data_IF_974030917864
#
_entry.id   IF_974030917864
#
_cell.length_a   1.000
_cell.length_b   1.000
_cell.length_c   1.000
_cell.angle_alpha   90.00
_cell.angle_beta   90.00
_cell.angle_gamma   90.00
#
_symmetry.space_group_name_H-M   'P 1'
#
loop_
_entity.id
_entity.type
_entity.pdbx_description
1 polymer ?
#
# COMPACT_ATOMS: atom_id res chain seq x y z
N UNK A 1 -8.71 12.04 9.06
CA UNK A 1 -7.01 11.22 9.23
C UNK A 1 -6.29 12.34 8.78
N UNK A 2 -5.26 12.81 9.62
CA UNK A 2 -4.66 14.43 9.41
C UNK A 2 -3.01 13.32 8.93
N UNK A 3 -1.88 13.85 8.18
CA UNK A 3 -1.00 13.96 8.32
C UNK A 3 0.25 13.92 9.35
N UNK A 4 -0.06 14.27 10.54
CA UNK A 4 0.67 14.95 11.28
C UNK A 4 0.44 13.07 12.04
N UNK A 5 0.40 12.07 11.52
CA UNK A 5 -0.31 10.62 12.42
C UNK A 5 0.16 9.86 11.73
N UNK A 6 -0.22 9.92 10.21
CA UNK A 6 -0.74 8.95 9.45
C UNK A 6 0.21 9.48 7.64
N UNK A 7 1.18 8.12 7.53
CA UNK A 7 0.73 8.05 6.05
C UNK A 7 0.04 7.00 5.10
N UNK A 8 -1.18 7.38 4.43
CA UNK A 8 -1.63 6.41 4.15
C UNK A 8 -1.20 6.22 2.38
N UNK A 9 -1.19 4.53 2.68
CA UNK A 9 -0.66 3.96 1.15
C UNK A 9 -1.92 3.06 0.97
N UNK A 10 -2.06 3.47 -0.81
CA UNK A 10 -3.47 3.40 -1.22
C UNK A 10 -3.00 2.10 -2.45
N UNK A 11 -3.88 1.09 -3.18
CA UNK A 11 -4.37 -0.03 -3.54
C UNK A 11 -5.61 0.30 -3.99
N UNK A 12 -5.69 0.03 -5.13
CA UNK A 12 -6.77 0.49 -6.11
C UNK A 12 -7.74 -1.19 -6.49
N UNK A 13 -6.55 -2.03 -6.39
CA UNK A 13 -6.73 -3.14 -6.72
C UNK A 13 -8.64 -3.94 -6.38
N UNK A 14 -9.52 -4.57 -7.14
CA UNK A 14 -10.56 -4.77 -6.96
C UNK A 14 -10.73 -6.18 -7.43
N UNK A 15 -10.18 -6.16 -8.32
CA UNK A 15 -10.19 -7.79 -8.92
C UNK A 15 -9.11 -8.44 -8.57
N UNK A 16 -9.64 -9.64 -8.90
CA UNK A 16 -8.29 -10.52 -8.49
C UNK A 16 -7.45 -10.52 -9.65
N UNK A 17 -5.94 -10.33 -9.28
CA UNK A 17 -5.45 -10.27 -10.32
C UNK A 17 -4.78 -11.48 -11.17
N UNK A 18 -5.62 -12.79 -10.56
CA UNK A 18 -4.84 -14.43 -11.11
C UNK A 18 -6.44 -14.31 -12.35
N UNK A 19 -7.44 -14.35 -12.09
CA UNK A 19 -8.76 -14.26 -12.43
C UNK A 19 -9.40 -13.27 -12.72
N UNK A 20 -9.53 -12.04 -12.24
CA UNK A 20 -10.34 -10.74 -12.80
C UNK A 20 -11.84 -10.44 -11.88
N UNK A 21 -12.35 -11.61 -11.16
CA UNK A 21 -13.23 -11.67 -10.13
C UNK A 21 -13.34 -10.28 -9.35
N UNK A 22 -14.68 -9.95 -9.40
CA UNK A 22 -14.09 -8.39 -8.59
C UNK A 22 -14.83 -9.09 -7.15
N UNK A 23 -13.43 -9.12 -6.09
CA UNK A 23 -13.75 -9.58 -4.95
C UNK A 23 -14.85 -8.93 -4.25
N UNK A 24 -14.98 -7.49 -4.27
CA UNK A 24 -15.91 -6.77 -3.78
C UNK A 24 -17.72 -7.24 -3.55
N UNK A 25 -17.44 -8.29 -5.08
CA UNK A 25 -18.86 -8.64 -5.12
C UNK A 25 -19.15 -10.35 -4.59
N UNK A 26 -18.01 -10.82 -4.80
CA UNK A 26 -17.73 -11.96 -4.80
C UNK A 26 -16.21 -12.51 -4.12
N UNK A 27 -16.01 -14.17 -4.11
CA UNK A 27 -14.78 -14.33 -3.49
C UNK A 27 -13.80 -15.64 -4.72
N UNK A 28 -12.87 -15.25 -4.33
CA UNK A 28 -12.36 -16.81 -5.25
C UNK A 28 -11.27 -17.43 -4.43
N UNK A 29 -10.36 -18.26 -4.59
CA UNK A 29 -9.61 -19.26 -4.15
C UNK A 29 -8.12 -18.94 -3.92
N UNK A 30 -7.41 -17.84 -4.91
CA UNK A 30 -6.59 -17.33 -5.03
C UNK A 30 -5.90 -15.82 -3.45
N UNK A 31 -4.91 -16.62 -3.16
CA UNK A 31 -4.48 -15.67 -1.95
C UNK A 31 -3.47 -14.47 -2.45
N UNK A 32 -3.41 -14.24 -3.55
CA UNK A 32 -2.38 -12.71 -4.01
C UNK A 32 -3.53 -11.32 -3.18
N UNK A 33 -2.19 -10.77 -2.72
CA UNK A 33 -2.79 -9.57 -1.55
C UNK A 33 -3.39 -8.37 -2.87
N UNK A 34 -3.86 -7.64 -2.05
CA UNK A 34 -5.20 -6.67 -2.76
C UNK A 34 -4.23 -5.25 -2.67
N UNK A 35 -3.05 -5.56 -1.70
CA UNK A 35 -2.28 -4.40 -1.72
C UNK A 35 -0.79 -4.65 -2.32
N UNK A 36 -0.74 -5.58 -3.57
CA UNK A 36 0.13 -5.58 -4.00
C UNK A 36 0.65 -4.42 -4.63
N UNK A 37 -0.03 -3.51 -4.99
CA UNK A 37 0.09 -2.58 -6.04
C UNK A 37 0.98 -1.51 -4.94
N UNK A 38 0.93 -1.34 -3.95
CA UNK A 38 1.82 -0.46 -3.13
C UNK A 38 3.13 -1.58 -2.40
N UNK A 39 3.71 -0.36 -2.86
CA UNK A 39 5.32 -0.83 -2.80
C UNK A 39 5.96 -0.94 -1.13
N UNK A 40 7.15 -2.05 -0.89
CA UNK A 40 7.25 -2.29 0.73
C UNK A 40 7.89 -0.52 0.85
N UNK A 41 9.34 -0.14 -0.68
CA UNK A 41 9.75 0.99 -0.42
C UNK A 41 9.03 1.87 0.09
N UNK A 42 7.43 2.71 -0.61
CA UNK A 42 6.65 3.59 0.04
C UNK A 42 6.20 3.83 1.30
N UNK A 43 6.35 2.29 1.63
CA UNK A 43 5.71 2.13 2.99
C UNK A 43 6.45 2.48 4.21
N UNK A 44 8.14 2.29 3.88
CA UNK A 44 9.27 2.04 4.72
C UNK A 44 9.48 3.70 4.50
N UNK A 45 9.08 4.58 3.62
CA UNK A 45 9.57 5.64 3.34
C UNK A 45 8.82 6.85 4.39
N UNK A 46 7.54 6.36 4.23
CA UNK A 46 6.41 6.56 4.95
C UNK A 46 6.48 6.64 6.17
N UNK A 47 6.96 6.04 7.03
CA UNK A 47 7.48 4.98 8.15
C UNK A 47 8.92 5.85 8.57
N UNK A 48 9.47 6.04 7.90
CA UNK A 48 10.37 7.16 7.91
C UNK A 48 10.22 8.42 8.69
N UNK A 49 9.55 8.75 7.24
CA UNK A 49 9.00 10.51 7.23
C UNK A 49 8.52 10.91 9.04
N UNK A 50 7.49 9.54 8.72
CA UNK A 50 6.47 9.69 10.44
C UNK A 50 7.10 9.83 11.51
N UNK A 51 8.39 8.92 11.70
CA UNK A 51 8.87 9.20 12.84
C UNK A 51 10.16 9.86 13.42
N UNK A 52 10.17 10.68 12.04
CA UNK A 52 11.14 12.06 12.01
C UNK A 52 12.74 11.39 11.72
N UNK A 53 12.70 10.64 10.91
CA UNK A 53 13.86 10.06 10.54
C UNK A 53 13.82 10.38 8.46
N UNK A 54 14.14 11.76 8.99
CA UNK A 54 14.59 12.54 7.00
C UNK A 54 15.58 11.76 6.99
N UNK A 55 15.95 11.07 5.83
CA UNK A 55 17.11 10.30 5.07
C UNK A 55 17.47 11.65 4.56
N UNK A 56 18.02 12.58 4.77
CA UNK A 56 18.62 13.59 4.33
C UNK A 56 19.92 13.11 3.07
N UNK A 57 19.11 12.96 1.74
CA UNK A 57 19.90 13.15 0.63
C UNK A 57 20.53 14.35 0.78
N UNK A 58 21.59 14.21 1.28
CA UNK A 58 22.61 15.17 0.88
C UNK A 58 23.35 15.13 -0.89
N UNK A 59 22.89 16.56 -1.70
CA UNK A 59 23.66 16.88 -2.96
C UNK A 59 24.28 18.14 -2.17
#
# INVERSE_FOLDING_TARGET
MTRSRHRPAISWRLHCPVCGVDCTRGSCNYRNSFVDDVSVQEVVESVLELLGNKSTTTE
#
